data_IF_883561374928
#
_entry.id   IF_883561374928
#
_cell.length_a   1.000
_cell.length_b   1.000
_cell.length_c   1.000
_cell.angle_alpha   90.00
_cell.angle_beta   90.00
_cell.angle_gamma   90.00
#
_symmetry.space_group_name_H-M   'P 1'
#
loop_
_entity.id
_entity.type
_entity.pdbx_description
1 polymer ?
#
# COMPACT_ATOMS: atom_id res chain seq x y z
N UNK A 1 31.17 -53.00 -0.73
CA UNK A 1 30.57 -52.96 -2.07
C UNK A 1 29.42 -51.90 -2.40
N UNK A 2 30.46 -50.96 -2.89
CA UNK A 2 29.58 -49.40 -3.22
C UNK A 2 28.50 -48.92 -3.14
N UNK A 3 29.03 -48.05 -2.22
CA UNK A 3 27.51 -46.54 -2.10
C UNK A 3 27.78 -45.45 -3.76
N UNK A 4 27.08 -45.46 -4.15
CA UNK A 4 27.09 -44.79 -5.38
C UNK A 4 27.51 -42.90 -4.90
N UNK A 5 28.32 -42.62 -4.72
CA UNK A 5 29.14 -41.27 -4.89
C UNK A 5 28.18 -41.10 -5.84
N UNK A 6 27.40 -39.81 -5.61
CA UNK A 6 26.99 -38.75 -6.79
C UNK A 6 27.98 -37.97 -6.55
N UNK A 7 28.42 -37.46 -8.01
CA UNK A 7 29.62 -36.86 -8.45
C UNK A 7 29.13 -35.45 -7.41
N UNK A 8 30.49 -34.61 -6.60
CA UNK A 8 30.77 -33.84 -6.08
C UNK A 8 30.16 -32.48 -7.45
N UNK A 9 29.45 -30.93 -7.62
CA UNK A 9 28.94 -30.06 -8.25
C UNK A 9 30.62 -29.66 -8.63
N UNK A 10 31.09 -29.66 -9.83
CA UNK A 10 32.78 -28.90 -9.70
C UNK A 10 32.01 -27.59 -9.91
N UNK A 11 33.12 -26.67 -9.36
CA UNK A 11 33.08 -24.78 -8.53
C UNK A 11 32.95 -24.38 -10.13
N UNK A 12 31.85 -24.02 -10.93
CA UNK A 12 31.89 -23.30 -11.84
C UNK A 12 30.26 -23.11 -12.54
N UNK A 13 29.48 -24.19 -12.65
CA UNK A 13 28.41 -23.78 -13.10
C UNK A 13 26.84 -23.79 -11.60
N UNK A 14 26.66 -22.59 -11.76
CA UNK A 14 25.95 -21.89 -10.53
C UNK A 14 24.93 -21.76 -11.58
N UNK A 15 24.07 -23.11 -12.09
CA UNK A 15 22.76 -23.64 -12.89
C UNK A 15 21.79 -22.59 -11.85
N UNK A 16 21.46 -21.19 -12.62
CA UNK A 16 20.09 -20.41 -11.53
C UNK A 16 18.59 -21.31 -12.25
N UNK A 17 18.38 -22.24 -11.08
CA UNK A 17 16.82 -23.19 -11.78
C UNK A 17 16.21 -22.04 -10.98
N UNK A 18 15.06 -21.61 -12.27
CA UNK A 18 14.06 -21.11 -11.34
C UNK A 18 12.58 -22.15 -11.22
N UNK A 19 12.73 -22.11 -9.92
CA UNK A 19 11.37 -22.91 -9.41
C UNK A 19 10.49 -22.12 -9.09
N UNK A 20 8.95 -22.02 -9.54
CA UNK A 20 7.98 -21.69 -9.30
C UNK A 20 7.62 -20.71 -10.16
N UNK A 21 7.81 -21.12 -11.41
CA UNK A 21 7.44 -20.25 -12.56
C UNK A 21 5.51 -19.85 -12.99
N UNK A 22 4.90 -21.17 -12.29
CA UNK A 22 3.62 -20.73 -11.49
C UNK A 22 2.97 -19.69 -11.05
N UNK A 23 3.67 -19.29 -10.03
CA UNK A 23 3.28 -18.16 -9.19
C UNK A 23 3.51 -16.91 -10.50
N UNK A 24 3.93 -16.57 -11.21
CA UNK A 24 4.31 -15.28 -12.17
C UNK A 24 3.16 -15.57 -12.66
N UNK A 25 2.38 -16.48 -13.00
CA UNK A 25 1.10 -16.44 -13.87
C UNK A 25 0.24 -16.21 -12.65
N UNK A 26 0.07 -16.74 -11.62
CA UNK A 26 -0.84 -16.16 -10.81
C UNK A 26 -0.83 -14.53 -10.29
N UNK A 27 0.43 -14.45 -9.58
CA UNK A 27 0.66 -12.88 -10.00
C UNK A 27 0.02 -12.21 -10.80
N UNK A 28 0.27 -12.59 -12.27
CA UNK A 28 0.10 -12.00 -13.06
C UNK A 28 -1.56 -11.58 -13.48
N UNK A 29 -2.20 -12.84 -13.07
CA UNK A 29 -3.50 -12.69 -12.60
C UNK A 29 -4.33 -11.70 -11.62
N UNK A 30 -3.25 -11.38 -10.44
CA UNK A 30 -4.13 -11.18 -9.44
C UNK A 30 -3.71 -9.51 -9.74
N UNK A 31 -2.85 -9.23 -10.29
CA UNK A 31 -2.55 -7.86 -10.78
C UNK A 31 -3.64 -7.04 -11.92
N UNK A 32 -3.72 -7.98 -13.17
CA UNK A 32 -4.70 -7.98 -13.96
C UNK A 32 -6.25 -8.14 -13.37
N UNK A 33 -6.66 -8.14 -12.25
CA UNK A 33 -8.19 -8.52 -11.96
C UNK A 33 -8.07 -7.61 -10.86
N UNK A 34 -6.95 -6.66 -10.64
CA UNK A 34 -6.85 -5.08 -9.90
C UNK A 34 -7.97 -4.31 -10.69
N UNK A 35 -7.49 -4.00 -12.54
CA UNK A 35 -8.17 -3.36 -13.43
C UNK A 35 -9.67 -4.02 -13.66
N UNK A 36 -10.26 -5.05 -13.06
CA UNK A 36 -11.53 -5.08 -13.12
C UNK A 36 -12.35 -4.87 -12.51
N UNK A 37 -12.47 -3.68 -12.86
CA UNK A 37 -13.68 -2.55 -12.04
C UNK A 37 -15.17 -2.24 -12.91
N UNK A 38 -16.16 -2.41 -12.57
CA UNK A 38 -17.50 -1.67 -12.51
C UNK A 38 -17.34 -0.57 -13.01
N UNK A 39 -16.45 0.47 -12.31
CA UNK A 39 -16.10 2.01 -12.73
C UNK A 39 -15.84 2.23 -14.21
N UNK A 40 -14.70 1.33 -14.22
CA UNK A 40 -14.06 1.30 -15.33
C UNK A 40 -15.07 0.41 -16.85
N UNK A 41 -15.56 -0.71 -16.51
CA UNK A 41 -15.87 -1.11 -17.45
C UNK A 41 -17.06 -2.07 -17.23
N UNK A 42 -17.93 -1.30 -18.26
CA UNK A 42 -19.65 -1.16 -17.97
C UNK A 42 -20.27 -2.88 -18.00
N UNK A 43 -19.38 -3.65 -18.81
CA UNK A 43 -19.69 -5.12 -18.84
C UNK A 43 -19.46 -5.83 -17.70
N UNK A 44 -19.14 -5.32 -16.29
CA UNK A 44 -18.35 -6.26 -15.38
C UNK A 44 -19.29 -5.70 -14.27
N UNK A 45 -20.36 -6.59 -13.67
CA UNK A 45 -21.02 -6.87 -13.15
C UNK A 45 -21.07 -6.17 -11.94
N UNK A 46 -21.96 -5.05 -11.18
CA UNK A 46 -21.89 -4.46 -9.89
C UNK A 46 -22.45 -5.61 -8.88
N UNK A 47 -21.75 -6.21 -7.91
CA UNK A 47 -22.39 -6.84 -7.02
C UNK A 47 -22.85 -6.45 -5.81
N UNK A 48 -22.26 -4.80 -5.95
CA UNK A 48 -22.84 -4.71 -4.16
C UNK A 48 -24.11 -3.70 -4.55
N UNK A 49 -24.42 -3.29 -5.91
CA UNK A 49 -25.76 -2.70 -6.57
C UNK A 49 -26.73 -3.98 -6.43
N UNK A 50 -26.69 -5.36 -7.28
CA UNK A 50 -26.93 -6.30 -7.61
C UNK A 50 -27.29 -6.91 -6.20
N UNK A 51 -26.77 -7.34 -5.15
CA UNK A 51 -26.65 -8.26 -4.02
C UNK A 51 -26.90 -7.43 -2.74
N UNK A 52 -26.25 -6.14 -2.40
CA UNK A 52 -25.60 -5.85 -1.32
C UNK A 52 -24.78 -6.07 -0.83
N UNK A 53 -23.60 -6.86 -1.29
CA UNK A 53 -22.81 -7.60 -0.73
C UNK A 53 -21.48 -6.31 -1.05
N UNK A 54 -20.89 -6.39 0.04
CA UNK A 54 -19.43 -5.18 0.31
C UNK A 54 -18.04 -5.79 -0.10
N UNK A 55 -18.35 -6.67 -1.28
CA UNK A 55 -17.07 -7.45 -2.20
C UNK A 55 -17.34 -7.38 -3.76
N UNK A 56 -16.71 -6.94 -4.92
CA UNK A 56 -16.96 -6.81 -6.22
C UNK A 56 -16.84 -8.21 -7.01
N UNK A 57 -17.13 -8.07 -8.28
CA UNK A 57 -15.83 -9.45 -8.68
C UNK A 57 -14.64 -9.32 -8.87
N UNK A 58 -13.59 -8.65 -8.63
CA UNK A 58 -12.34 -8.38 -8.37
C UNK A 58 -12.09 -9.27 -6.93
N UNK A 59 -12.38 -8.95 -5.67
CA UNK A 59 -12.39 -9.64 -4.87
C UNK A 59 -12.53 -10.68 -4.90
N UNK A 60 -13.50 -11.73 -5.50
CA UNK A 60 -13.90 -12.77 -5.81
C UNK A 60 -12.80 -13.74 -6.89
N UNK A 61 -12.42 -12.87 -7.36
CA UNK A 61 -10.96 -13.31 -8.58
C UNK A 61 -9.73 -13.51 -7.53
N UNK A 62 -9.30 -12.53 -7.21
CA UNK A 62 -8.25 -12.40 -6.60
C UNK A 62 -8.50 -13.79 -5.64
N UNK A 63 -9.80 -13.81 -4.31
CA UNK A 63 -9.78 -15.15 -3.23
C UNK A 63 -9.66 -16.22 -4.18
N UNK A 64 -10.40 -16.53 -4.84
CA UNK A 64 -10.26 -17.89 -5.86
C UNK A 64 -9.07 -17.96 -6.50
N UNK A 65 -7.88 -17.02 -7.10
CA UNK A 65 -6.61 -17.19 -7.40
C UNK A 65 -5.71 -17.27 -6.33
N UNK A 66 -5.80 -16.50 -5.16
CA UNK A 66 -4.79 -17.20 -3.70
C UNK A 66 -5.51 -18.62 -3.51
N UNK A 67 -6.44 -19.06 -3.14
CA UNK A 67 -6.51 -20.45 -2.90
C UNK A 67 -6.08 -21.48 -4.01
N UNK A 68 -6.44 -21.11 -5.43
CA UNK A 68 -5.87 -22.12 -6.35
C UNK A 68 -4.03 -21.78 -5.98
N UNK A 69 -3.38 -20.62 -6.19
CA UNK A 69 -2.03 -20.56 -5.98
C UNK A 69 -1.48 -21.57 -4.66
N UNK A 70 -2.11 -21.35 -3.58
CA UNK A 70 -1.95 -22.13 -2.45
C UNK A 70 -2.17 -23.63 -2.84
N UNK A 71 -3.37 -23.85 -3.50
CA UNK A 71 -3.21 -25.24 -3.79
C UNK A 71 -2.42 -26.18 -4.75
N UNK A 72 -2.39 -25.14 -5.62
CA UNK A 72 -1.27 -25.95 -6.32
C UNK A 72 0.23 -25.37 -6.11
N UNK A 73 0.59 -24.93 -5.45
CA UNK A 73 2.08 -24.78 -5.16
C UNK A 73 2.56 -25.83 -4.99
N UNK A 74 4.02 -25.39 -5.18
CA UNK A 74 5.13 -26.62 -4.84
C UNK A 74 5.40 -26.74 -3.39
N UNK A 75 5.16 -27.62 -2.55
CA UNK A 75 5.28 -27.77 -1.11
C UNK A 75 6.90 -27.65 -0.93
N UNK A 76 7.72 -28.34 -1.77
CA UNK A 76 9.26 -27.78 -1.11
C UNK A 76 9.61 -26.71 -1.59
N UNK A 77 9.14 -25.38 -2.60
CA UNK A 77 9.31 -24.07 -2.48
C UNK A 77 8.66 -24.07 -1.20
N UNK A 78 7.55 -24.17 -0.85
CA UNK A 78 6.75 -23.42 0.84
C UNK A 78 7.65 -24.08 1.37
N UNK A 79 7.96 -25.21 1.70
CA UNK A 79 8.58 -25.17 3.06
C UNK A 79 10.36 -24.83 3.05
N UNK A 80 10.95 -24.53 1.52
CA UNK A 80 12.20 -23.59 1.82
C UNK A 80 12.07 -21.91 1.88
N UNK A 81 11.15 -21.52 1.97
CA UNK A 81 10.36 -20.18 1.86
C UNK A 81 9.70 -20.15 3.39
N UNK A 82 9.91 -20.73 4.20
CA UNK A 82 9.66 -21.11 5.38
C UNK A 82 8.07 -20.26 5.37
N UNK A 83 6.94 -21.07 4.68
CA UNK A 83 5.63 -20.45 4.16
C UNK A 83 5.32 -20.81 5.25
N UNK A 84 4.37 -19.43 5.85
CA UNK A 84 3.44 -20.07 7.27
C UNK A 84 2.59 -18.95 7.22
N UNK A 85 1.19 -18.78 7.32
CA UNK A 85 -0.27 -17.72 7.43
C UNK A 85 0.17 -17.06 8.78
N UNK A 86 0.68 -16.82 9.58
CA UNK A 86 1.02 -16.20 10.57
C UNK A 86 1.46 -14.42 10.24
N UNK A 87 1.76 -14.44 9.45
CA UNK A 87 2.16 -12.82 8.99
C UNK A 87 0.52 -12.29 8.27
N UNK A 88 0.16 -13.34 7.53
CA UNK A 88 -1.13 -12.77 7.28
C UNK A 88 -2.11 -12.17 8.21
N UNK A 89 -2.71 -13.17 9.26
CA UNK A 89 -2.75 -13.12 10.26
C UNK A 89 -2.89 -12.36 11.32
N UNK A 90 -1.41 -11.84 11.60
CA UNK A 90 -1.17 -10.55 12.02
C UNK A 90 -1.49 -9.09 11.32
N UNK A 91 -1.33 -9.20 9.96
CA UNK A 91 -1.93 -8.22 9.45
C UNK A 91 -3.76 -7.80 9.68
N UNK A 92 -4.07 -9.02 9.40
CA UNK A 92 -5.59 -9.33 9.27
C UNK A 92 -5.84 -8.67 11.31
N UNK A 93 -5.51 -9.09 11.79
CA UNK A 93 -6.25 -8.30 13.30
C UNK A 93 -5.62 -7.09 13.45
N UNK A 94 -4.14 -6.45 13.41
CA UNK A 94 -3.92 -5.24 13.16
C UNK A 94 -4.93 -4.18 12.32
N UNK A 95 -4.97 -4.60 11.00
CA UNK A 95 -6.25 -3.91 10.04
C UNK A 95 -8.09 -3.87 10.87
N UNK A 96 -7.99 -4.98 11.28
CA UNK A 96 -9.38 -5.09 11.76
C UNK A 96 -9.18 -4.52 13.29
N UNK A 97 -8.59 -3.98 13.78
CA UNK A 97 -8.20 -2.94 15.15
C UNK A 97 -8.02 -1.68 14.67
N UNK A 98 -7.53 -1.59 13.41
CA UNK A 98 -7.06 -0.09 12.78
C UNK A 98 -8.42 0.55 12.45
N UNK A 99 -9.20 -0.12 11.55
CA UNK A 99 -10.27 0.23 11.07
C UNK A 99 -11.64 0.15 11.81
N UNK A 100 -11.83 -0.38 12.87
CA UNK A 100 -12.33 -0.47 13.83
C UNK A 100 -12.35 0.92 14.84
N UNK A 101 -10.91 1.75 14.77
CA UNK A 101 -10.62 2.86 15.95
C UNK A 101 -10.70 3.63 15.25
N UNK A 102 -11.27 3.78 14.04
CA UNK A 102 -10.52 4.53 12.83
C UNK A 102 -11.86 5.69 13.05
N UNK A 103 -13.08 4.89 13.07
CA UNK A 103 -14.18 6.15 12.54
C UNK A 103 -14.43 7.60 13.38
N UNK A 104 -14.29 7.27 15.06
CA UNK A 104 -14.28 9.05 15.97
C UNK A 104 -12.89 9.66 15.45
N UNK A 105 -11.92 9.05 14.97
CA UNK A 105 -10.73 9.84 14.95
C UNK A 105 -11.22 10.32 13.31
N UNK A 106 -11.41 9.95 12.61
CA UNK A 106 -12.21 10.35 11.09
C UNK A 106 -12.85 11.72 11.36
N UNK A 107 -14.17 11.50 12.17
CA UNK A 107 -14.75 12.16 12.47
C UNK A 107 -14.39 13.84 13.51
N UNK A 108 -13.69 13.48 14.31
CA UNK A 108 -12.70 13.97 14.84
C UNK A 108 -11.88 15.15 14.15
N UNK A 109 -11.11 14.27 13.37
CA UNK A 109 -10.15 15.59 12.54
C UNK A 109 -10.66 16.33 11.36
N UNK A 110 -12.24 15.19 10.63
CA UNK A 110 -12.94 16.49 9.88
C UNK A 110 -13.47 17.62 10.34
N UNK A 111 -13.96 17.39 11.76
CA UNK A 111 -14.29 18.42 12.53
C UNK A 111 -13.89 19.74 12.89
N UNK A 112 -12.62 19.61 13.28
CA UNK A 112 -10.99 20.21 13.16
C UNK A 112 -10.55 20.74 11.88
N UNK A 113 -10.69 20.18 10.84
CA UNK A 113 -10.42 20.85 9.55
C UNK A 113 -10.78 21.64 8.84
N UNK A 114 -12.73 21.52 9.24
CA UNK A 114 -13.90 22.45 8.83
C UNK A 114 -13.55 23.61 9.77
N UNK A 115 -13.16 23.02 11.00
CA UNK A 115 -13.29 24.65 12.14
C UNK A 115 -12.28 25.71 11.59
N UNK A 116 -10.84 24.69 10.84
CA UNK A 116 -9.47 25.82 10.62
C UNK A 116 -9.28 25.67 9.56
N UNK A 117 -10.03 25.82 8.18
CA UNK A 117 -10.10 25.33 7.00
C UNK A 117 -9.63 26.26 6.23
N UNK A 118 -9.29 28.00 6.28
CA UNK A 118 -8.65 28.43 5.72
C UNK A 118 -6.87 28.52 5.77
N UNK A 119 -6.44 28.18 7.20
CA UNK A 119 -5.49 27.53 7.95
C UNK A 119 -4.56 26.65 6.98
N UNK A 120 -5.42 25.41 6.29
CA UNK A 120 -5.04 24.18 5.78
C UNK A 120 -4.96 24.61 4.47
N UNK A 121 -3.55 24.79 3.69
CA UNK A 121 -3.60 24.67 2.23
C UNK A 121 -3.10 23.15 1.64
N UNK A 122 -2.96 23.54 0.42
CA UNK A 122 -2.81 22.11 -0.15
C UNK A 122 -1.05 21.51 0.30
N UNK A 123 -0.33 22.73 0.62
CA UNK A 123 0.78 21.76 1.13
C UNK A 123 1.09 21.68 2.57
N UNK A 124 -0.12 22.44 3.26
CA UNK A 124 0.13 21.37 4.77
C UNK A 124 -0.67 20.08 4.58
N UNK A 125 -1.42 19.59 3.58
CA UNK A 125 -1.86 18.56 3.48
C UNK A 125 -0.92 17.33 2.67
N UNK A 126 -0.03 18.02 1.85
CA UNK A 126 1.02 16.86 1.17
C UNK A 126 2.08 16.78 2.40
N UNK A 127 2.64 17.72 2.66
CA UNK A 127 3.92 17.69 3.94
C UNK A 127 3.40 16.96 5.07
N UNK A 128 1.91 17.27 6.11
CA UNK A 128 1.57 16.66 7.20
C UNK A 128 1.26 15.08 6.48
N UNK A 129 0.58 14.81 5.61
CA UNK A 129 0.28 13.58 4.98
C UNK A 129 1.74 12.59 4.74
N UNK A 130 2.35 13.22 4.11
CA UNK A 130 3.79 12.79 3.82
C UNK A 130 4.63 12.50 5.17
N UNK A 131 4.87 13.01 6.30
CA UNK A 131 5.42 12.80 7.28
C UNK A 131 5.37 12.08 8.02
N UNK A 132 3.90 12.15 8.42
CA UNK A 132 3.07 10.82 9.37
C UNK A 132 3.20 9.25 8.46
N UNK A 133 3.28 9.63 7.34
CA UNK A 133 2.70 8.64 6.06
C UNK A 133 4.32 7.64 6.29
N UNK A 134 5.35 8.32 6.49
CA UNK A 134 6.73 8.07 6.77
C UNK A 134 6.78 7.36 7.71
N UNK A 135 6.25 7.07 8.73
CA UNK A 135 6.28 6.63 10.19
C UNK A 135 4.92 5.71 10.59
N UNK A 136 4.07 5.95 9.75
CA UNK A 136 3.00 5.08 9.79
C UNK A 136 2.48 4.30 9.07
N UNK A 137 1.97 3.69 8.87
CA UNK A 137 1.06 2.93 7.52
C UNK A 137 0.34 3.99 6.54
N UNK A 138 0.41 3.78 5.07
CA UNK A 138 -0.28 4.71 4.44
C UNK A 138 -1.37 4.52 4.35
N UNK A 139 -2.49 3.46 4.67
CA UNK A 139 -3.86 3.80 4.29
C UNK A 139 -4.67 3.70 5.58
N UNK A 140 -4.08 3.67 6.76
CA UNK A 140 -4.79 5.16 8.09
C UNK A 140 -4.28 6.06 7.87
N UNK A 141 -2.91 6.68 7.33
CA UNK A 141 -2.83 8.25 7.01
C UNK A 141 -3.63 8.78 5.98
N UNK A 142 -3.41 8.33 4.84
CA UNK A 142 -4.35 8.38 3.66
C UNK A 142 -5.64 8.90 4.41
N UNK A 143 -7.10 8.08 4.62
CA UNK A 143 -7.94 7.67 5.00
C UNK A 143 -8.30 9.15 5.68
N UNK A 144 -7.12 9.64 7.13
CA UNK A 144 -7.20 10.50 8.05
C UNK A 144 -7.42 12.05 7.22
N UNK A 145 -6.64 11.62 6.12
CA UNK A 145 -5.89 13.46 5.53
C UNK A 145 -7.22 13.46 4.32
N UNK A 146 -7.51 12.69 3.78
CA UNK A 146 -8.43 12.54 2.50
C UNK A 146 -10.15 13.04 4.16
N UNK A 147 -10.57 12.54 5.11
CA UNK A 147 -11.41 13.37 5.65
C UNK A 147 -11.37 14.05 5.97
N UNK A 148 -10.24 14.74 6.76
CA UNK A 148 -9.52 15.91 7.06
C UNK A 148 -10.02 17.20 5.80
N UNK A 149 -9.55 16.71 4.56
CA UNK A 149 -9.87 17.57 3.35
C UNK A 149 -11.32 17.77 2.37
N UNK A 150 -11.86 16.61 3.16
CA UNK A 150 -13.14 16.69 2.67
C UNK A 150 -14.17 17.97 4.04
N UNK A 151 -13.12 17.60 5.33
CA UNK A 151 -14.45 18.65 6.16
C UNK A 151 -14.05 19.65 6.35
N UNK A 152 -12.71 20.13 5.34
CA UNK A 152 -12.14 21.42 4.99
C UNK A 152 -13.04 22.41 4.00
N UNK A 153 -13.74 21.48 3.33
CA UNK A 153 -15.10 21.45 2.24
C UNK A 153 -16.29 21.21 2.45
N UNK A 154 -16.87 20.91 3.53
CA UNK A 154 -17.68 20.72 4.20
C UNK A 154 -18.63 19.44 3.59
N UNK A 155 -17.58 18.38 3.60
CA UNK A 155 -18.08 17.14 2.44
C UNK A 155 -17.56 16.11 3.46
N UNK A 156 -19.17 15.45 3.55
CA UNK A 156 -18.82 13.77 4.64
C UNK A 156 -18.32 12.90 4.14
N UNK A 157 -17.04 12.50 4.57
CA UNK A 157 -16.26 11.21 4.17
C UNK A 157 -17.35 9.98 4.06
N UNK A 158 -17.95 9.85 4.46
CA UNK A 158 -18.65 8.68 4.50
C UNK A 158 -20.28 8.37 3.31
N UNK A 159 -20.47 9.85 2.64
CA UNK A 159 -20.92 9.76 1.46
C UNK A 159 -20.72 9.43 0.32
N UNK A 160 -20.48 8.48 -0.41
CA UNK A 160 -20.23 8.44 -2.10
C UNK A 160 -20.43 9.21 -3.14
N UNK A 161 -21.62 9.55 -2.94
CA UNK A 161 -21.45 11.37 -3.68
C UNK A 161 -20.83 12.18 -3.19
N UNK A 162 -20.80 12.50 -1.82
CA UNK A 162 -19.51 13.76 -1.40
C UNK A 162 -17.82 13.49 -1.75
N UNK A 163 -17.65 11.58 -1.84
CA UNK A 163 -16.99 11.54 -2.13
C UNK A 163 -16.03 11.34 -3.57
N UNK A 164 -17.06 11.33 -4.38
CA UNK A 164 -17.19 11.59 -5.93
C UNK A 164 -17.38 12.93 -6.39
N UNK A 165 -17.85 13.88 -5.79
CA UNK A 165 -17.65 15.32 -5.99
C UNK A 165 -16.60 15.75 -5.35
N UNK A 166 -15.62 16.09 -4.19
CA UNK A 166 -14.24 15.39 -3.96
C UNK A 166 -13.41 15.63 -5.09
N UNK A 167 -13.43 14.42 -5.24
CA UNK A 167 -12.46 13.49 -6.10
C UNK A 167 -12.33 14.33 -7.63
N UNK A 168 -13.91 15.08 -8.31
CA UNK A 168 -13.73 15.51 -9.20
C UNK A 168 -14.20 17.35 -9.21
N UNK A 169 -14.07 17.90 -8.19
CA UNK A 169 -13.84 19.01 -8.08
C UNK A 169 -12.10 19.65 -8.20
N UNK A 170 -13.22 20.90 -9.10
CA UNK A 170 -11.75 21.67 -9.59
C UNK A 170 -10.57 21.91 -8.14
N UNK A 171 -10.94 22.46 -7.50
CA UNK A 171 -10.17 22.76 -6.31
C UNK A 171 -10.35 21.92 -5.18
N UNK A 172 -10.99 21.02 -4.91
CA UNK A 172 -10.66 19.20 -4.13
C UNK A 172 -10.28 18.71 -4.77
N UNK A 173 -9.80 18.07 -5.84
CA UNK A 173 -8.59 17.27 -6.11
C UNK A 173 -7.78 17.55 -6.02
N UNK A 174 -7.10 18.20 -6.37
CA UNK A 174 -6.22 18.57 -5.65
C UNK A 174 -5.38 18.67 -3.98
N UNK A 175 -6.30 18.37 -3.32
CA UNK A 175 -6.00 17.85 -2.59
C UNK A 175 -5.60 15.99 -2.04
N UNK A 176 -6.85 15.79 -2.89
CA UNK A 176 -6.53 14.37 -2.69
C UNK A 176 -5.38 13.86 -3.73
N UNK A 177 -4.78 14.37 -4.15
CA UNK A 177 -3.91 14.22 -5.15
C UNK A 177 -2.98 14.58 -4.41
N UNK A 178 -2.89 15.18 -3.73
CA UNK A 178 -1.25 15.77 -3.03
C UNK A 178 -1.63 14.65 -2.06
N UNK A 179 -2.56 14.47 -1.10
CA UNK A 179 -2.86 13.86 -0.45
C UNK A 179 -1.90 12.11 -0.71
N UNK A 180 -2.54 11.67 -2.00
CA UNK A 180 -2.56 9.91 -2.09
C UNK A 180 -0.78 10.21 -2.62
N UNK A 181 -0.47 11.48 -3.39
CA UNK A 181 1.33 11.30 -3.82
C UNK A 181 2.00 11.24 -2.46
N UNK A 182 1.49 12.06 -1.76
CA UNK A 182 2.13 11.89 0.08
C UNK A 182 2.32 10.61 0.80
N UNK A 183 1.27 10.03 0.82
CA UNK A 183 1.37 8.92 1.57
C UNK A 183 1.70 7.78 1.08
N UNK A 184 1.79 8.19 -0.84
CA UNK A 184 2.24 6.95 -1.14
C UNK A 184 4.07 6.90 -1.14
N UNK A 185 4.25 8.13 -1.49
CA UNK A 185 5.94 8.11 -1.71
C UNK A 185 6.52 8.09 -0.11
N UNK A 186 6.03 9.02 1.02
CA UNK A 186 6.69 9.31 1.71
C UNK A 186 6.81 8.05 2.53
N UNK A 187 5.44 6.95 2.50
CA UNK A 187 6.18 5.43 2.66
C UNK A 187 7.11 4.74 2.63
N UNK A 188 7.94 5.31 2.05
CA UNK A 188 9.57 4.87 1.12
C UNK A 188 10.45 5.10 2.35
N UNK A 189 10.17 6.40 2.85
CA UNK A 189 10.80 7.26 3.69
C UNK A 189 11.38 6.10 5.24
N UNK A 190 11.00 5.14 5.48
CA UNK A 190 10.79 4.34 6.72
C UNK A 190 10.81 2.81 6.32
N UNK A 191 11.27 1.80 7.07
CA UNK A 191 10.70 0.65 7.15
C UNK A 191 9.29 0.05 7.51
N UNK A 192 8.78 0.55 8.31
CA UNK A 192 7.32 0.82 8.91
C UNK A 192 6.36 1.92 7.82
N UNK A 193 6.81 2.85 7.57
CA UNK A 193 5.96 3.82 6.80
C UNK A 193 5.29 2.49 5.71
N UNK A 194 5.75 1.66 5.11
CA UNK A 194 4.82 0.81 4.56
C UNK A 194 5.08 -0.77 4.61
N UNK A 195 4.49 -1.53 4.68
CA UNK A 195 4.43 -3.29 5.49
C UNK A 195 5.27 -3.29 4.30
N UNK A 196 5.29 -3.74 3.06
CA UNK A 196 6.47 -4.67 1.78
C UNK A 196 7.93 -3.83 2.04
N UNK A 197 7.78 -2.64 2.79
CA UNK A 197 9.71 -2.16 3.27
C UNK A 197 10.08 -3.10 3.91
N UNK A 198 9.40 -3.29 5.17
CA UNK A 198 9.95 -4.33 6.10
C UNK A 198 9.97 -6.26 6.29
N UNK A 199 9.43 -6.35 5.06
CA UNK A 199 8.73 -7.57 4.57
C UNK A 199 10.58 -7.53 3.54
N UNK A 200 10.82 -6.74 2.57
CA UNK A 200 12.07 -6.66 1.69
C UNK A 200 13.16 -6.84 2.81
N UNK A 201 13.02 -6.06 4.25
CA UNK A 201 14.85 -5.55 4.90
C UNK A 201 14.40 -7.23 5.50
N UNK A 202 13.45 -7.83 5.99
CA UNK A 202 13.96 -9.27 6.92
C UNK A 202 13.96 -10.32 5.69
N UNK A 203 14.07 -10.65 4.76
CA UNK A 203 13.75 -11.57 3.22
C UNK A 203 15.89 -10.88 3.17
N UNK A 204 16.18 -9.53 3.32
CA UNK A 204 17.22 -9.66 2.44
C UNK A 204 18.11 -10.13 4.17
N UNK A 205 18.26 -9.82 5.14
CA UNK A 205 18.59 -10.18 6.43
C UNK A 205 18.75 -11.89 6.32
N UNK A 206 17.42 -12.16 6.29
CA UNK A 206 17.02 -13.49 6.45
C UNK A 206 18.59 -14.35 5.04
N UNK A 207 18.52 -14.08 4.29
CA UNK A 207 19.79 -14.25 3.27
C UNK A 207 20.96 -13.90 3.12
N UNK A 208 21.13 -13.45 4.31
CA UNK A 208 22.74 -12.81 4.86
C UNK A 208 23.04 -11.36 4.00
N UNK A 209 22.62 -10.98 3.84
CA UNK A 209 22.55 -9.45 3.24
C UNK A 209 22.45 -8.20 4.78
N UNK A 210 23.30 -7.83 4.73
CA UNK A 210 23.12 -6.89 5.71
C UNK A 210 22.70 -5.57 5.20
N UNK A 211 21.46 -4.97 5.76
CA UNK A 211 20.76 -3.86 6.06
C UNK A 211 20.97 -2.54 6.98
N UNK A 212 20.84 -1.27 6.75
CA UNK A 212 20.91 -0.38 7.47
C UNK A 212 19.80 -0.85 8.91
N UNK A 213 20.68 -0.10 9.83
CA UNK A 213 19.29 -0.10 10.57
C UNK A 213 18.25 0.86 10.53
N UNK A 214 17.15 1.16 11.12
CA UNK A 214 16.26 2.30 10.53
C UNK A 214 16.09 3.43 10.93
N UNK A 215 17.12 4.10 11.60
CA UNK A 215 17.52 5.38 12.14
C UNK A 215 18.88 5.79 10.84
N UNK A 216 19.69 4.55 10.64
CA UNK A 216 20.44 4.52 9.77
C UNK A 216 19.98 4.98 8.23
N UNK A 217 18.85 4.08 8.13
CA UNK A 217 18.07 3.98 6.59
C UNK A 217 17.27 5.83 6.72
N UNK A 218 16.87 5.60 7.59
CA UNK A 218 16.54 7.49 7.43
C UNK A 218 17.13 8.44 7.11
N UNK A 219 18.39 8.94 8.37
CA UNK A 219 19.77 9.59 7.81
C UNK A 219 20.14 9.51 6.92
N UNK A 220 21.13 8.21 6.13
CA UNK A 220 22.01 8.25 5.47
C UNK A 220 20.71 7.79 3.57
N UNK A 221 19.98 7.86 3.60
CA UNK A 221 19.46 7.39 2.59
C UNK A 221 17.91 8.23 2.30
N UNK A 222 17.06 8.36 2.98
CA UNK A 222 15.54 8.77 3.07
C UNK A 222 16.06 10.59 3.26
N UNK A 223 16.49 11.25 4.16
CA UNK A 223 16.69 12.71 4.41
C UNK A 223 17.81 12.91 3.23
N UNK A 224 18.56 12.27 2.98
CA UNK A 224 19.23 13.07 1.56
C UNK A 224 19.19 12.80 -0.01
N UNK A 225 18.36 11.77 -0.35
CA UNK A 225 17.99 11.29 -1.27
C UNK A 225 16.58 11.38 -1.70
N UNK A 226 15.62 11.29 -0.79
CA UNK A 226 14.27 11.02 -0.48
C UNK A 226 13.50 12.28 -0.66
N UNK A 227 13.85 12.88 0.89
CA UNK A 227 13.11 14.46 0.49
C UNK A 227 13.30 15.41 -0.28
N UNK A 228 14.25 15.87 -0.70
CA UNK A 228 15.05 16.53 -2.23
C UNK A 228 14.22 16.62 -3.00
N UNK A 229 13.79 14.92 -3.23
CA UNK A 229 12.72 14.14 -4.48
C UNK A 229 11.16 14.52 -4.36
N UNK A 230 10.92 14.89 -3.21
CA UNK A 230 9.17 14.80 -2.18
C UNK A 230 9.66 16.89 -2.78
N UNK A 231 10.48 17.07 -2.42
CA UNK A 231 10.42 19.12 -2.16
C UNK A 231 10.26 19.02 -3.78
N UNK A 232 11.04 18.74 -4.77
CA UNK A 232 10.91 18.96 -5.84
C UNK A 232 9.73 18.52 -6.95
N UNK A 233 9.25 17.48 -6.29
CA UNK A 233 7.57 17.18 -6.56
C UNK A 233 6.64 18.22 -6.23
N UNK A 234 6.72 18.67 -4.74
CA UNK A 234 5.64 20.07 -4.21
C UNK A 234 6.31 21.06 -4.88
N UNK A 235 7.29 21.43 -5.39
CA UNK A 235 7.55 22.59 -5.98
C UNK A 235 7.15 22.88 -7.13
N UNK A 236 7.07 21.37 -8.07
CA UNK A 236 6.41 21.37 -9.48
C UNK A 236 5.19 20.97 -9.55
N UNK A 237 4.20 20.46 -8.71
CA UNK A 237 2.65 20.10 -8.94
C UNK A 237 2.13 20.73 -7.69
N UNK A 238 2.05 21.28 -7.05
CA UNK A 238 1.75 21.96 -5.71
C UNK A 238 2.24 23.10 -4.96
N UNK A 239 3.20 23.84 -4.91
CA UNK A 239 3.46 25.05 -4.81
C UNK A 239 2.73 26.22 -5.38
N UNK A 240 1.94 25.93 -6.71
CA UNK A 240 1.37 27.53 -6.94
C UNK A 240 -0.08 27.30 -6.35
N UNK A 241 -0.46 26.29 -6.05
CA UNK A 241 -1.61 26.14 -5.31
C UNK A 241 -1.99 27.09 -3.72
N UNK A 242 -1.22 27.66 -3.34
CA UNK A 242 -0.73 28.70 -2.02
C UNK A 242 -2.14 29.49 -2.01
N UNK A 243 -3.44 28.84 -1.24
CA UNK A 243 -4.69 29.95 -0.96
C UNK A 243 -4.81 29.61 0.03
#
# INVERSE_FOLDING_TARGET
>A
RNKDESPEPTPGEKTVSLTGVKSFVWVAIIIGSVFIDPTVFDWVPNLNEMWHVPFGIREVIMLTVAFLAYMTADKESMEKNEFNFEPIREVGWLFLGIFATMQPALQLISNFASENADSLSVGTFYWGTGVLSGILDNAPTYLNFVAAAMGKFGMDVNSPEAVATFANGLESAIFLQAISVAAVFFGAMSYIGNAPNFMVKAIAEANGVETPSFMAYIVKYSIPILLPVYAVIYIIFYSGWVM
#
